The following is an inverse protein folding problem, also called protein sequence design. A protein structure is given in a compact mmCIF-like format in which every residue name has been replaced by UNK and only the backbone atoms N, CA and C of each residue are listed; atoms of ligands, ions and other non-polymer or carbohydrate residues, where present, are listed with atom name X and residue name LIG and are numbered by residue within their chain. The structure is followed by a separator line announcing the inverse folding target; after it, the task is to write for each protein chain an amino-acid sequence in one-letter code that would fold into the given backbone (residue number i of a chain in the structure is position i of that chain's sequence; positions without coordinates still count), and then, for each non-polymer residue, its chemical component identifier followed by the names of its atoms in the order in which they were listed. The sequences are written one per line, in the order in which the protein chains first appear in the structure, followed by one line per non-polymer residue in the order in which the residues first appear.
data_IF_267605350185
#
_entry.id   IF_267605350185
#
_cell.length_a   1.000
_cell.length_b   1.000
_cell.length_c   1.000
_cell.angle_alpha   90.00
_cell.angle_beta   90.00
_cell.angle_gamma   90.00
#
_symmetry.space_group_name_H-M   'P 1'
#
loop_
_entity.id
_entity.type
_entity.pdbx_description
1 polymer ?
#
# COMPACT_ATOMS: atom_id res chain seq x y z
N UNK A 1 11.38 -13.07 -7.07
CA UNK A 1 10.70 -12.02 -7.44
C UNK A 1 9.50 -12.02 -6.21
N UNK A 2 9.78 -12.79 -5.04
CA UNK A 2 8.23 -12.54 -4.37
C UNK A 2 8.87 -11.22 -3.65
N UNK A 3 9.44 -10.65 -3.19
CA UNK A 3 9.39 -9.32 -2.47
C UNK A 3 8.69 -8.53 -2.68
N UNK A 4 8.68 -8.31 -4.06
CA UNK A 4 7.42 -7.17 -4.83
C UNK A 4 5.52 -7.28 -4.46
N UNK A 5 5.33 -8.45 -4.23
CA UNK A 5 4.08 -9.13 -3.61
C UNK A 5 3.98 -8.70 -2.45
N UNK A 6 4.79 -9.31 -1.81
CA UNK A 6 4.25 -8.88 -0.14
C UNK A 6 4.87 -7.52 0.23
N UNK A 7 5.42 -6.54 -0.18
CA UNK A 7 5.10 -5.00 -0.49
C UNK A 7 3.97 -4.92 -0.76
N UNK A 8 3.41 -4.77 -2.01
CA UNK A 8 2.24 -4.52 -2.62
C UNK A 8 0.78 -4.95 -1.38
N UNK A 9 1.01 -6.59 -0.91
CA UNK A 9 -0.02 -6.26 0.08
C UNK A 9 0.49 -6.04 1.66
N UNK A 10 1.67 -5.32 1.75
CA UNK A 10 1.96 -4.89 3.09
C UNK A 10 1.47 -3.29 2.78
N UNK A 11 1.65 -2.32 1.37
CA UNK A 11 0.71 -1.38 1.12
C UNK A 11 -0.83 -1.01 1.15
N UNK A 12 -0.83 -2.54 0.74
CA UNK A 12 -2.37 -2.65 0.33
C UNK A 12 -3.44 -2.31 2.16
N UNK A 13 -2.57 -3.35 2.61
CA UNK A 13 -2.95 -3.30 4.19
C UNK A 13 -2.61 -2.55 4.80
N UNK A 14 -1.39 -1.35 4.62
CA UNK A 14 -1.04 -0.37 6.20
C UNK A 14 -2.21 0.96 4.96
N UNK A 15 -2.06 0.93 4.16
CA UNK A 15 -2.77 2.46 3.05
C UNK A 15 -4.42 1.77 3.55
N UNK A 16 -5.11 0.88 3.26
CA UNK A 16 -6.15 0.42 2.96
C UNK A 16 -6.96 0.09 4.62
N UNK A 17 -6.04 0.52 6.03
CA UNK A 17 -6.37 0.83 7.15
C UNK A 17 -6.83 2.06 7.44
N UNK A 18 -5.67 2.92 7.09
CA UNK A 18 -5.44 4.35 7.00
C UNK A 18 -6.74 4.95 6.28
N UNK A 19 -7.74 4.28 4.94
CA UNK A 19 -8.34 4.70 4.13
C UNK A 19 -9.79 4.31 4.81
N UNK A 20 -9.76 3.38 5.19
CA UNK A 20 -10.53 2.83 6.58
C UNK A 20 -11.43 3.57 7.73
N UNK A 21 -10.24 4.12 8.06
CA UNK A 21 -10.26 5.16 9.02
C UNK A 21 -10.85 6.91 8.97
N UNK A 22 -10.73 6.91 7.42
CA UNK A 22 -10.79 7.79 6.96
C UNK A 22 -9.76 8.85 6.72
N UNK A 23 -8.69 8.34 7.18
CA UNK A 23 -7.44 9.25 7.00
C UNK A 23 -6.66 9.12 5.83
N UNK A 24 -6.81 8.59 4.66
CA UNK A 24 -6.14 8.80 3.18
C UNK A 24 -7.42 8.62 2.36
N UNK A 25 -7.59 9.55 1.53
CA UNK A 25 -8.92 9.47 0.19
C UNK A 25 -8.29 8.63 -1.11
N UNK A 26 -9.42 8.11 -1.78
CA UNK A 26 -9.21 7.49 -2.62
C UNK A 26 -8.68 7.70 -4.05
N UNK A 27 -7.96 8.66 -4.51
CA UNK A 27 -6.86 9.80 -4.97
C UNK A 27 -5.41 9.25 -4.78
N UNK A 28 -5.47 9.32 -3.08
CA UNK A 28 -3.90 8.85 -2.97
C UNK A 28 -4.02 7.03 -3.41
N UNK A 29 -4.94 6.45 -2.99
CA UNK A 29 -5.04 5.01 -3.16
C UNK A 29 -4.70 4.90 -4.85
N UNK A 30 -5.41 5.26 -5.70
CA UNK A 30 -5.07 5.23 -6.95
C UNK A 30 -4.34 5.46 -7.69
N UNK A 31 -3.72 6.26 -7.09
CA UNK A 31 -2.19 6.93 -7.45
C UNK A 31 -0.66 5.69 -6.87
N UNK A 32 -0.87 5.08 -5.99
CA UNK A 32 -0.16 4.41 -4.95
C UNK A 32 0.74 3.72 -6.24
N UNK A 33 1.73 4.13 -6.74
CA UNK A 33 2.42 3.30 -7.50
C UNK A 33 2.40 1.81 -7.54
N UNK A 34 2.69 0.88 -6.26
CA UNK A 34 2.06 -0.51 -6.12
C UNK A 34 0.84 -1.24 -6.32
N UNK A 35 -0.02 -0.04 -5.75
CA UNK A 35 -1.49 -0.70 -6.19
C UNK A 35 -2.18 -0.47 -7.36
N UNK A 36 -1.91 0.83 -7.96
CA UNK A 36 -2.20 1.46 -9.82
C UNK A 36 -1.45 0.35 -10.96
N UNK A 37 -0.48 0.17 -10.20
CA UNK A 37 0.42 -1.05 -11.63
C UNK A 37 0.41 -2.09 -11.35
N UNK A 38 -0.10 -3.05 -10.67
CA UNK A 38 -0.65 -3.90 -9.98
C UNK A 38 -2.34 -4.54 -9.72
N UNK A 39 -3.03 -3.21 -9.70
CA UNK A 39 -4.61 -3.52 -9.57
C UNK A 39 -4.93 -5.28 -8.60
N UNK A 40 -4.59 -4.89 -7.32
CA UNK A 40 -5.51 -5.57 -6.65
C UNK A 40 -7.11 -5.82 -6.86
N UNK A 41 -7.85 -6.81 -7.88
CA UNK A 41 -9.04 -6.85 -8.10
C UNK A 41 -9.74 -7.93 -7.07
N UNK A 42 -11.47 -7.59 -7.06
CA UNK A 42 -11.75 -9.07 -6.60
C UNK A 42 -12.33 -9.57 -7.62
N UNK A 43 -12.39 -11.09 -7.31
CA UNK A 43 -13.37 -11.83 -8.50
C UNK A 43 -14.05 -12.90 -7.53
N UNK A 44 -15.33 -13.06 -8.11
CA UNK A 44 -16.33 -14.00 -7.52
C UNK A 44 -15.83 -15.58 -7.44
N UNK A 45 -15.32 -16.46 -6.42
CA UNK A 45 -15.23 -17.73 -6.52
C UNK A 45 -15.91 -18.40 -6.98
N UNK A 46 -17.30 -18.35 -7.45
CA UNK A 46 -18.23 -19.39 -8.36
C UNK A 46 -17.81 -19.52 -10.02
N UNK A 47 -18.07 -18.33 -9.85
CA UNK A 47 -18.42 -17.38 -12.00
C UNK A 47 -17.07 -16.85 -12.16
N UNK A 48 -15.98 -16.22 -11.56
CA UNK A 48 -15.08 -15.41 -11.78
C UNK A 48 -15.14 -14.18 -12.44
N UNK A 49 -16.56 -13.79 -11.98
CA UNK A 49 -17.14 -12.44 -12.23
C UNK A 49 -15.90 -11.41 -11.68
N UNK A 50 -15.73 -10.29 -12.20
CA UNK A 50 -14.86 -8.91 -11.52
C UNK A 50 -16.12 -8.40 -11.06
N UNK A 51 -15.66 -8.44 -9.47
CA UNK A 51 -16.91 -7.37 -8.21
C UNK A 51 -16.14 -5.98 -8.47
N UNK A 52 -15.07 -6.09 -7.93
CA UNK A 52 -14.03 -4.77 -7.86
C UNK A 52 -12.55 -4.81 -8.71
N UNK A 53 -12.33 -3.76 -9.71
CA UNK A 53 -11.39 -3.21 -10.72
C UNK A 53 -10.43 -2.82 -10.18
N UNK A 54 -10.04 -2.20 -8.57
CA UNK A 54 -9.11 -1.32 -8.36
C UNK A 54 -9.13 -1.66 -6.44
N UNK A 55 -7.95 -1.28 -5.68
CA UNK A 55 -7.74 -0.88 -4.30
C UNK A 55 -8.68 -0.15 -4.08
N UNK A 56 -8.83 1.20 -4.63
CA UNK A 56 -10.39 1.97 -4.16
C UNK A 56 -11.67 1.47 -4.34
N UNK A 57 -12.21 0.59 -5.20
CA UNK A 57 -13.01 -0.14 -5.30
C UNK A 57 -13.32 -1.08 -4.32
N UNK A 58 -12.25 -1.89 -4.12
CA UNK A 58 -11.93 -3.09 -3.50
C UNK A 58 -12.47 -2.87 -1.79
N UNK A 59 -11.32 -1.20 -1.26
CA UNK A 59 -11.57 -0.96 -0.13
C UNK A 59 -13.13 0.17 0.01
N UNK A 60 -13.47 0.65 -0.98
CA UNK A 60 -14.70 1.21 -1.05
C UNK A 60 -16.22 0.01 -0.54
N UNK A 61 -15.82 -1.05 -1.32
CA UNK A 61 -17.56 -1.96 -1.19
C UNK A 61 -16.84 -2.83 -0.03
N UNK A 62 -15.95 -3.12 0.79
CA UNK A 62 -15.33 -3.50 2.19
C UNK A 62 -16.15 -2.54 2.99
N UNK A 63 -15.60 -1.03 2.58
CA UNK A 63 -15.94 0.14 4.01
C UNK A 63 -17.74 -0.09 3.84
N UNK A 64 -18.51 -0.24 2.94
CA UNK A 64 -19.48 -0.26 2.80
C UNK A 64 -20.00 -1.54 3.11
N UNK A 65 -19.36 -2.58 3.42
CA UNK A 65 -20.32 -3.92 3.98
C UNK A 65 -19.39 -3.74 5.59
N UNK A 66 -18.92 -2.70 6.03
CA UNK A 66 -18.93 -2.43 7.53
C UNK A 66 -17.09 -3.28 8.30
N UNK A 67 -16.71 -3.11 6.90
CA UNK A 67 -15.15 -3.32 7.51
C UNK A 67 -14.31 -2.66 8.34
N UNK A 68 -14.13 -2.76 9.53
CA UNK A 68 -13.20 -1.86 9.99
C UNK A 68 -11.79 -1.46 10.05
N UNK A 69 -10.97 -2.86 10.01
CA UNK A 69 -9.50 -3.08 9.77
C UNK A 69 -9.04 -4.10 8.79
N UNK A 70 -7.81 -3.95 7.95
CA UNK A 70 -7.42 -5.03 7.55
C UNK A 70 -6.22 -5.97 8.44
N UNK A 71 -5.63 -7.05 8.15
CA UNK A 71 -4.48 -7.68 8.47
C UNK A 71 -3.78 -8.57 7.45
N UNK A 72 -2.57 -8.68 7.60
CA UNK A 72 -2.00 -9.69 6.77
C UNK A 72 -1.30 -10.66 7.53
N UNK A 73 -1.41 -12.31 7.23
CA UNK A 73 -0.97 -13.44 7.89
C UNK A 73 -0.62 -14.40 6.77
N UNK A 74 0.40 -15.28 7.27
CA UNK A 74 0.92 -16.20 6.07
C UNK A 74 -0.18 -17.33 5.91
N UNK A 75 -0.62 -17.23 4.50
CA UNK A 75 -1.34 -17.97 4.16
C UNK A 75 -1.40 -19.84 4.88
N UNK A 76 -0.36 -20.36 4.54
CA UNK A 76 -0.07 -21.74 5.26
C UNK A 76 -0.65 -21.83 6.64
N UNK A 77 -0.19 -20.79 7.60
CA UNK A 77 -0.53 -21.07 8.83
C UNK A 77 -2.13 -20.30 9.19
N UNK A 78 -2.76 -20.56 8.63
CA UNK A 78 -4.57 -19.87 8.15
C UNK A 78 -5.25 -21.04 8.53
N UNK A 79 -4.52 -22.06 7.72
CA UNK A 79 -5.20 -23.75 7.52
C UNK A 79 -6.48 -23.77 6.89
N UNK A 80 -6.62 -22.72 6.06
CA UNK A 80 -8.15 -22.24 5.21
C UNK A 80 -8.63 -23.80 4.43
N UNK A 81 -9.48 -24.22 4.76
CA UNK A 81 -10.36 -25.31 4.55
C UNK A 81 -11.01 -25.00 2.82
N UNK A 82 -10.44 -24.67 1.95
CA UNK A 82 -10.83 -24.48 0.52
C UNK A 82 -11.25 -25.60 -0.43
N UNK A 83 -12.02 -25.39 -0.87
CA UNK A 83 -12.57 -26.67 -1.53
C UNK A 83 -11.98 -26.21 -3.34
N UNK A 84 -11.19 -27.22 -4.17
CA UNK A 84 -11.03 -27.08 -5.26
C UNK A 84 -12.06 -26.32 -6.20
N UNK A 85 -11.34 -25.41 -6.80
CA UNK A 85 -12.02 -24.12 -7.64
C UNK A 85 -11.53 -25.08 -8.97
N UNK A 86 -12.47 -24.44 -9.87
CA UNK A 86 -12.15 -24.82 -11.12
C UNK A 86 -11.68 -24.36 -12.40
N UNK A 87 -12.01 -22.72 -11.95
CA UNK A 87 -11.45 -21.17 -12.02
C UNK A 87 -10.11 -21.00 -11.72
N UNK A 88 -9.97 -21.39 -9.96
CA UNK A 88 -8.87 -20.58 -9.83
C UNK A 88 -7.38 -21.34 -8.89
N UNK A 89 -6.18 -21.30 -9.03
CA UNK A 89 -5.49 -21.70 -7.94
C UNK A 89 -5.28 -20.88 -7.02
N UNK A 90 -5.48 -21.03 -5.64
CA UNK A 90 -5.17 -20.58 -4.55
C UNK A 90 -3.76 -20.48 -4.01
N UNK A 91 -3.60 -19.27 -3.90
CA UNK A 91 -1.90 -19.32 -3.17
C UNK A 91 -1.89 -19.35 -1.52
N UNK A 92 -1.86 -20.92 -1.15
CA UNK A 92 -1.93 -20.98 -0.29
C UNK A 92 -0.70 -21.68 0.95
N UNK A 93 0.74 -21.49 0.08
CA UNK A 93 1.86 -21.82 0.04
C UNK A 93 2.99 -21.10 1.43
N UNK A 94 4.14 -21.31 2.20
CA UNK A 94 4.74 -20.69 3.50
C UNK A 94 4.92 -19.56 2.93
N UNK A 95 5.24 -19.19 1.72
CA UNK A 95 5.72 -17.78 1.58
C UNK A 95 4.72 -17.24 1.38
N UNK A 96 3.58 -17.46 0.42
CA UNK A 96 2.29 -16.79 0.05
C UNK A 96 1.54 -15.64 1.35
N UNK A 97 0.76 -14.87 0.96
CA UNK A 97 0.29 -14.21 2.47
C UNK A 97 -1.14 -13.67 1.91
N UNK A 98 -2.08 -13.82 3.00
CA UNK A 98 -3.88 -13.84 2.84
C UNK A 98 -4.12 -12.44 3.87
N UNK A 99 -4.81 -11.64 3.22
CA UNK A 99 -5.25 -10.42 4.01
C UNK A 99 -6.77 -10.68 4.63
N UNK A 100 -6.75 -10.60 5.42
CA UNK A 100 -7.76 -10.87 6.35
C UNK A 100 -8.77 -9.16 6.81
N UNK A 101 -9.90 -9.14 6.24
CA UNK A 101 -10.84 -8.06 6.77
C UNK A 101 -11.66 -8.61 7.97
N UNK A 102 -11.40 -7.09 8.89
CA UNK A 102 -12.13 -7.30 10.15
C UNK A 102 -13.45 -6.60 9.96
N UNK A 103 -14.39 -7.25 10.88
CA UNK A 103 -15.68 -6.59 10.62
C UNK A 103 -16.14 -6.50 12.48
N UNK A 104 -16.84 -5.45 12.81
CA UNK A 104 -17.32 -5.50 14.00
C UNK A 104 -18.27 -6.99 14.46
N UNK A 105 -17.97 -7.05 15.64
CA UNK A 105 -18.51 -8.87 16.55
C UNK A 105 -17.06 -10.12 16.29
N UNK A 106 -16.03 -9.87 16.32
CA UNK A 106 -14.97 -10.44 15.57
C UNK A 106 -15.89 -11.64 14.25
N UNK A 107 -16.20 -10.80 13.49
CA UNK A 107 -16.28 -11.58 12.26
C UNK A 107 -14.81 -11.69 11.24
N UNK A 108 -14.89 -12.29 10.66
CA UNK A 108 -13.70 -12.00 9.92
C UNK A 108 -14.22 -12.93 8.11
N UNK A 109 -13.17 -11.87 7.30
CA UNK A 109 -13.24 -12.69 5.65
C UNK A 109 -11.71 -12.53 5.30
N UNK A 110 -11.44 -13.68 4.34
CA UNK A 110 -10.15 -13.77 4.30
C UNK A 110 -9.91 -13.60 2.82
N UNK A 111 -9.19 -12.53 2.31
CA UNK A 111 -8.83 -12.18 0.74
C UNK A 111 -7.26 -13.30 0.96
N UNK A 112 -7.85 -13.65 -0.50
CA UNK A 112 -7.09 -15.04 -0.64
C UNK A 112 -6.64 -15.09 -2.24
N UNK A 113 -5.21 -14.51 -2.27
CA UNK A 113 -4.38 -14.45 -4.11
C UNK A 113 -4.86 -15.70 -4.59
N UNK A 114 -5.65 -15.48 -5.85
CA UNK A 114 -6.20 -16.36 -7.07
C UNK A 114 -5.37 -16.47 -7.98
N UNK A 115 -4.88 -17.04 -8.60
CA UNK A 115 -4.23 -16.93 -10.44
C UNK A 115 -5.14 -17.94 -11.19
N UNK A 116 -5.47 -17.16 -11.94
CA UNK A 116 -6.79 -17.75 -12.83
C UNK A 116 -6.39 -19.23 -13.77
N UNK A 117 -6.55 -20.30 -13.83
CA UNK A 117 -6.57 -21.54 -14.36
C UNK A 117 -6.37 -21.30 -15.88
N UNK A 118 -5.36 -21.81 -16.42
CA UNK A 118 -5.32 -21.51 -18.15
C UNK A 118 -6.67 -22.55 -18.39
N UNK A 119 -7.51 -21.74 -19.39
CA UNK A 119 -8.64 -22.25 -20.29
C UNK A 119 -8.61 -22.67 -21.46
N UNK A 120 -8.40 -23.29 -22.06
CA UNK A 120 -8.09 -23.62 -23.81
C UNK A 120 -9.27 -22.70 -24.44
N UNK A 121 -8.84 -22.46 -25.40
CA UNK A 121 -9.49 -21.24 -26.43
C UNK A 121 -10.31 -22.00 -27.26
N UNK A 122 -11.81 -21.92 -26.39
CA UNK A 122 -12.73 -22.81 -26.98
C UNK A 122 -13.41 -21.92 -28.00
N UNK A 123 -13.76 -22.72 -29.35
CA UNK A 123 -14.36 -21.76 -30.44
C UNK A 123 -15.70 -22.77 -30.48
N UNK A 124 -16.83 -21.75 -31.17
CA UNK A 124 -18.28 -21.93 -31.39
C UNK A 124 -18.03 -22.68 -32.40
N UNK A 125 -19.39 -22.81 -32.68
CA UNK A 125 -19.79 -23.96 -34.10
C UNK A 125 -19.69 -23.39 -35.37
N UNK A 126 -19.00 -21.96 -35.47
CA UNK A 126 -18.57 -21.30 -36.97
C UNK A 126 -17.25 -21.09 -36.88
N UNK A 127 -16.29 -21.50 -35.85
CA UNK A 127 -14.82 -21.68 -35.78
C UNK A 127 -14.47 -19.79 -35.04
N UNK A 128 -15.36 -19.23 -34.57
CA UNK A 128 -15.36 -17.84 -33.73
C UNK A 128 -14.92 -17.97 -32.68
N UNK A 129 -14.24 -17.49 -31.88
CA UNK A 129 -13.17 -17.94 -30.67
C UNK A 129 -14.17 -17.32 -29.61
N UNK A 130 -14.82 -18.16 -28.63
CA UNK A 130 -15.75 -17.76 -27.67
C UNK A 130 -14.91 -16.66 -27.04
N UNK A 131 -15.47 -15.63 -26.95
CA UNK A 131 -15.05 -14.34 -26.13
C UNK A 131 -15.43 -14.56 -25.44
N UNK A 132 -15.26 -15.26 -23.94
CA UNK A 132 -15.69 -14.99 -22.66
C UNK A 132 -15.10 -13.64 -22.07
N UNK A 133 -15.68 -12.95 -21.56
CA UNK A 133 -15.50 -11.93 -20.95
C UNK A 133 -13.59 -11.86 -20.43
N UNK A 134 -13.04 -12.48 -20.76
CA UNK A 134 -11.36 -12.44 -20.07
C UNK A 134 -10.92 -10.93 -20.08
N UNK A 135 -10.44 -10.97 -18.76
CA UNK A 135 -10.85 -9.53 -18.38
C UNK A 135 -8.64 -9.08 -19.15
N UNK A 136 -9.20 -8.06 -20.03
CA UNK A 136 -7.70 -7.74 -21.13
C UNK A 136 -6.77 -7.07 -19.75
N UNK A 137 -6.81 -7.59 -19.29
CA UNK A 137 -5.74 -7.07 -18.29
C UNK A 137 -4.86 -7.82 -17.84
N UNK A 138 -4.00 -8.43 -18.58
CA UNK A 138 -3.16 -9.56 -18.72
C UNK A 138 -1.74 -9.82 -18.34
N UNK A 139 -1.27 -8.33 -17.38
CA UNK A 139 0.22 -8.66 -17.09
C UNK A 139 0.38 -8.45 -15.69
N UNK A 140 -0.02 -7.69 -15.22
CA UNK A 140 -0.05 -6.75 -13.81
C UNK A 140 -1.37 -6.77 -12.96
N UNK A 141 -2.21 -7.71 -12.66
CA UNK A 141 -3.33 -7.52 -11.92
C UNK A 141 -3.20 -9.07 -10.77
N UNK A 142 -3.59 -8.45 -9.54
CA UNK A 142 -3.33 -9.73 -8.55
C UNK A 142 -5.07 -9.67 -8.11
N UNK A 143 -5.22 -11.07 -8.40
CA UNK A 143 -6.87 -11.56 -8.23
C UNK A 143 -6.78 -11.78 -7.29
N UNK A 144 -7.93 -11.55 -5.73
CA UNK A 144 -8.05 -11.95 -4.62
C UNK A 144 -9.74 -12.52 -4.83
N UNK A 145 -10.12 -13.74 -4.11
CA UNK A 145 -11.21 -14.00 -3.83
C UNK A 145 -11.80 -14.14 -2.57
N UNK A 146 -12.48 -13.66 -1.73
CA UNK A 146 -13.04 -13.66 -0.48
C UNK A 146 -13.85 -14.99 -0.04
N UNK A 147 -12.93 -15.52 1.13
CA UNK A 147 -13.87 -16.84 1.96
C UNK A 147 -13.95 -16.25 3.38
N UNK A 148 -14.53 -17.41 3.65
CA UNK A 148 -14.93 -17.35 5.32
C UNK A 148 -13.79 -18.20 6.24
N UNK A 149 -12.81 -17.77 6.89
CA UNK A 149 -12.30 -18.32 7.66
C UNK A 149 -12.72 -19.43 8.81
N UNK A 150 -11.94 -20.77 8.70
CA UNK A 150 -12.45 -21.88 9.81
C UNK A 150 -12.40 -21.38 11.45
N UNK A 151 -12.90 -21.66 11.95
CA UNK A 151 -12.76 -21.47 13.80
C UNK A 151 -11.36 -21.71 13.98
N UNK A 152 -10.57 -22.76 13.61
CA UNK A 152 -9.12 -22.85 13.64
C UNK A 152 -8.67 -21.67 12.91
N UNK A 153 -8.73 -21.15 11.75
CA UNK A 153 -8.50 -20.02 11.37
C UNK A 153 -8.42 -18.51 11.94
N UNK A 154 -9.45 -18.49 12.46
CA UNK A 154 -9.85 -17.46 13.56
C UNK A 154 -9.07 -17.07 14.73
N UNK A 155 -8.71 -18.66 15.31
CA UNK A 155 -7.84 -18.61 16.55
C UNK A 155 -6.60 -18.18 15.89
N UNK A 156 -5.96 -18.55 14.80
CA UNK A 156 -4.47 -18.09 14.30
C UNK A 156 -4.70 -16.76 14.41
N UNK A 157 -5.89 -16.20 13.95
CA UNK A 157 -5.33 -14.88 13.46
C UNK A 157 -6.01 -13.73 14.25
N UNK A 158 -6.29 -14.20 15.65
CA UNK A 158 -6.33 -13.45 16.98
C UNK A 158 -5.13 -13.39 17.63
N UNK A 159 -4.37 -14.65 17.65
CA UNK A 159 -2.95 -15.08 18.39
C UNK A 159 -1.75 -14.27 17.47
N UNK A 160 -1.99 -14.15 16.30
CA UNK A 160 -0.80 -13.32 15.70
C UNK A 160 -1.14 -11.53 15.86
N UNK A 161 -2.76 -11.27 16.03
CA UNK A 161 -2.73 -9.92 16.21
C UNK A 161 -2.29 -9.72 17.44
N UNK A 162 -1.65 -10.39 18.33
CA UNK A 162 -1.44 -9.47 19.63
C UNK A 162 -0.35 -8.83 19.52
N UNK A 163 -0.25 -7.47 20.70
CA UNK A 163 0.49 -6.80 20.98
C UNK A 163 2.06 -7.18 20.87
N UNK A 164 2.94 -6.61 20.31
CA UNK A 164 4.45 -7.33 20.44
C UNK A 164 5.31 -6.10 21.24
N UNK A 165 6.34 -5.92 22.13
CA UNK A 165 7.02 -5.30 22.19
C UNK A 165 8.29 -5.54 20.62
N UNK A 166 8.43 -3.93 20.53
CA UNK A 166 8.95 -4.02 19.27
C UNK A 166 11.01 -4.05 19.54
N UNK A 167 11.16 -3.62 20.83
CA UNK A 167 12.46 -3.58 20.94
C UNK A 167 12.70 -4.81 21.16
N UNK A 168 11.97 -5.50 21.74
CA UNK A 168 12.37 -7.13 21.97
C UNK A 168 12.64 -7.59 20.84
N UNK A 169 10.95 -7.68 19.88
CA UNK A 169 11.24 -8.42 18.71
C UNK A 169 12.31 -8.28 17.69
N UNK A 170 13.12 -6.79 17.74
CA UNK A 170 13.65 -6.24 17.01
C UNK A 170 14.92 -6.93 17.52
N UNK A 171 15.58 -7.04 18.50
CA UNK A 171 16.58 -7.80 19.35
C UNK A 171 16.75 -9.41 18.80
N UNK A 172 16.14 -9.56 19.17
CA UNK A 172 15.53 -11.15 18.60
C UNK A 172 15.81 -11.65 17.48
N UNK A 173 15.15 -10.73 16.73
CA UNK A 173 15.35 -10.73 14.99
C UNK A 173 16.44 -10.18 14.48
N UNK A 174 17.44 -9.25 15.01
CA UNK A 174 18.32 -8.71 14.56
C UNK A 174 19.54 -10.42 15.56
N UNK A 175 19.40 -10.47 16.25
CA UNK A 175 20.36 -11.62 16.68
C UNK A 175 20.12 -12.99 16.15
N UNK A 176 18.73 -13.27 15.53
CA UNK A 176 18.85 -14.23 14.66
C UNK A 176 18.78 -14.13 13.25
N UNK A 177 18.81 -13.10 12.64
CA UNK A 177 19.48 -12.56 11.72
C UNK A 177 20.87 -12.89 11.75
N UNK A 178 21.33 -12.07 12.19
CA UNK A 178 23.04 -12.43 12.59
C UNK A 178 24.35 -13.16 13.33
N UNK A 179 23.20 -14.19 13.02
CA UNK A 179 23.87 -15.35 13.89
C UNK A 179 25.49 -16.05 14.25
N UNK A 180 25.64 -15.94 12.77
CA UNK A 180 27.12 -16.23 12.33
C UNK A 180 27.85 -15.33 11.67
N UNK A 181 29.13 -15.70 11.57
CA UNK A 181 30.14 -14.39 10.50
C UNK A 181 29.68 -14.26 9.36
N UNK A 182 28.95 -15.01 8.18
CA UNK A 182 28.72 -14.64 6.97
C UNK A 182 27.57 -13.83 6.97
N UNK A 183 26.46 -14.51 7.81
CA UNK A 183 25.24 -13.21 8.11
C UNK A 183 25.47 -11.74 8.44
N UNK A 184 26.84 -11.54 9.43
CA UNK A 184 27.36 -10.36 9.50
C UNK A 184 28.03 -9.53 8.35
N UNK A 185 29.25 -10.58 7.58
CA UNK A 185 29.73 -10.05 6.63
C UNK A 185 28.58 -9.48 5.69
N UNK A 186 27.66 -10.02 5.11
CA UNK A 186 26.49 -9.92 3.86
C UNK A 186 26.07 -8.35 4.68
N UNK A 187 25.17 -8.63 5.59
CA UNK A 187 24.25 -7.38 6.34
C UNK A 187 24.90 -6.48 7.07
N UNK A 188 24.00 -5.64 7.27
CA UNK A 188 24.40 -4.19 8.41
C UNK A 188 24.30 -4.38 9.90
N UNK A 189 25.59 -5.12 10.27
CA UNK A 189 25.34 -5.62 11.80
C UNK A 189 25.83 -4.64 12.77
N UNK A 190 26.25 -4.45 13.71
CA UNK A 190 24.22 -4.27 14.24
C UNK A 190 23.35 -3.19 13.13
N UNK A 191 21.86 -3.66 12.97
CA UNK A 191 21.54 -2.53 11.94
C UNK A 191 21.39 -1.49 12.15
N UNK A 192 21.67 -0.37 12.03
CA UNK A 192 21.54 1.20 12.49
C UNK A 192 20.23 1.43 12.82
N UNK A 193 19.80 2.04 14.10
CA UNK A 193 18.73 2.83 14.16
C UNK A 193 18.91 4.19 14.29
N UNK A 194 18.97 4.39 12.90
CA UNK A 194 19.61 5.71 12.21
C UNK A 194 18.38 6.44 11.04
N UNK A 195 17.83 7.27 11.30
CA UNK A 195 16.81 8.06 10.91
C UNK A 195 16.79 8.03 9.25
N UNK A 196 17.81 7.13 8.57
CA UNK A 196 18.66 7.45 7.18
C UNK A 196 18.79 5.98 6.86
N UNK A 197 18.46 4.91 7.57
CA UNK A 197 18.46 3.07 7.54
C UNK A 197 17.02 2.71 7.77
N UNK A 198 16.19 3.59 7.25
CA UNK A 198 14.49 3.39 7.43
C UNK A 198 14.20 2.89 6.21
N UNK A 199 13.27 1.86 5.70
CA UNK A 199 13.05 1.87 4.03
C UNK A 199 12.05 3.30 3.69
N UNK A 200 12.35 4.15 3.00
CA UNK A 200 11.86 5.31 2.27
C UNK A 200 12.00 4.88 0.57
N UNK A 201 10.30 4.34 0.82
CA UNK A 201 9.52 5.03 -0.23
C UNK A 201 9.42 5.85 -0.56
N UNK A 202 10.33 6.66 -2.23
CA UNK A 202 10.50 8.15 -2.31
C UNK A 202 9.58 8.04 -3.73
N UNK A 203 8.57 8.33 -3.67
CA UNK A 203 7.60 8.93 -4.54
C UNK A 203 7.86 9.73 -5.43
N UNK A 204 9.08 10.54 -5.34
CA UNK A 204 9.49 11.76 -5.87
C UNK A 204 10.71 11.87 -6.18
N UNK A 205 11.68 10.71 -5.47
CA UNK A 205 12.83 10.76 -5.73
C UNK A 205 13.79 9.96 -7.27
N UNK A 206 13.36 10.53 -7.74
CA UNK A 206 13.61 9.82 -10.15
C UNK A 206 15.40 8.89 -9.37
N UNK A 207 15.76 9.33 -8.24
CA UNK A 207 17.77 8.38 -8.17
C UNK A 207 17.34 7.62 -7.72
N UNK A 208 16.50 6.88 -6.72
CA UNK A 208 16.45 5.42 -5.95
C UNK A 208 15.51 4.84 -7.09
N UNK A 209 16.39 4.26 -7.51
CA UNK A 209 14.89 3.25 -8.74
C UNK A 209 13.73 2.59 -7.70
N UNK A 210 12.91 2.97 -8.08
CA UNK A 210 11.59 1.82 -8.06
C UNK A 210 10.98 1.76 -6.27
N UNK A 211 11.38 2.52 -5.44
CA UNK A 211 11.27 2.05 -3.99
C UNK A 211 9.88 3.31 -3.69
N UNK A 212 8.63 2.37 -3.56
CA UNK A 212 7.31 2.97 -3.42
C UNK A 212 7.02 2.78 -1.76
N UNK A 213 6.76 3.97 -1.15
CA UNK A 213 5.97 3.68 0.68
C UNK A 213 5.34 2.46 0.81
N UNK A 214 5.88 1.51 1.12
CA UNK A 214 4.77 0.47 2.01
C UNK A 214 4.31 1.13 3.24
N UNK A 215 4.34 2.00 3.84
CA UNK A 215 3.65 2.72 4.60
C UNK A 215 3.16 4.06 4.78
N UNK A 216 2.11 4.56 5.51
CA UNK A 216 1.62 5.54 5.27
C UNK A 216 2.52 6.70 5.41
N UNK A 217 2.77 7.74 4.84
CA UNK A 217 3.24 8.97 4.80
C UNK A 217 3.67 9.93 5.94
N UNK A 218 3.32 9.60 7.21
CA UNK A 218 3.47 9.92 8.60
C UNK A 218 4.26 9.35 9.24
N UNK A 219 4.59 7.81 8.90
CA UNK A 219 5.55 7.10 9.28
C UNK A 219 6.40 6.33 8.65
N UNK A 220 7.78 7.26 8.50
CA UNK A 220 8.50 7.22 7.54
C UNK A 220 10.20 6.27 7.92
N UNK A 221 9.89 6.34 10.10
CA UNK A 221 11.18 6.18 10.53
C UNK A 221 10.94 5.33 11.98
N UNK A 222 10.86 4.16 11.59
CA UNK A 222 10.31 3.21 13.12
C UNK A 222 11.40 2.24 12.64
N UNK A 223 10.87 0.73 13.46
CA UNK A 223 11.29 -0.32 13.49
C UNK A 223 10.79 -1.26 12.13
N UNK A 224 9.17 -1.32 11.70
CA UNK A 224 9.23 -1.67 10.82
C UNK A 224 9.81 -1.30 9.44
N UNK A 225 10.12 -0.54 9.43
CA UNK A 225 10.34 0.21 7.83
C UNK A 225 12.00 0.02 7.89
N UNK A 226 12.70 0.10 9.22
CA UNK A 226 14.27 -0.52 9.31
C UNK A 226 14.52 -2.15 9.08
N UNK A 227 13.53 -2.44 9.39
CA UNK A 227 13.37 -4.05 9.57
C UNK A 227 13.21 -4.76 7.77
N UNK A 228 12.05 -4.06 6.92
CA UNK A 228 12.14 -4.56 5.90
C UNK A 228 13.31 -3.99 5.25
N UNK A 229 13.50 -2.32 4.95
CA UNK A 229 14.86 -2.20 4.00
C UNK A 229 15.89 -3.19 4.62
N UNK A 230 16.54 -3.74 5.90
CA UNK A 230 17.85 -4.22 6.22
C UNK A 230 17.49 -5.44 5.46
N UNK A 231 16.71 -5.94 5.49
CA UNK A 231 16.15 -8.18 4.90
C UNK A 231 16.34 -7.47 3.63
N UNK A 232 15.52 -6.68 2.83
CA UNK A 232 15.46 -6.15 1.63
C UNK A 232 16.86 -6.46 0.85
N UNK A 233 17.77 -5.81 1.34
CA UNK A 233 18.90 -5.44 1.34
C UNK A 233 20.08 -6.56 1.07
N UNK A 234 19.76 -7.34 2.62
CA UNK A 234 20.33 -8.97 3.34
C UNK A 234 19.79 -9.88 1.71
N UNK A 235 18.79 -9.78 2.00
CA UNK A 235 18.24 -10.88 0.52
C UNK A 235 19.20 -10.35 -0.72
N UNK A 236 19.05 -9.21 -1.20
CA UNK A 236 19.65 -8.93 -2.50
C UNK A 236 21.22 -9.66 -2.30
N UNK A 237 21.63 -9.40 -1.47
CA UNK A 237 23.61 -9.58 -1.18
C UNK A 237 23.23 -10.66 -0.92
N UNK A 238 22.74 -11.80 -0.68
CA UNK A 238 22.71 -13.37 -0.63
C UNK A 238 22.56 -13.67 -2.01
N UNK A 239 20.92 -13.23 -2.55
CA UNK A 239 20.68 -13.75 -3.96
C UNK A 239 22.05 -13.51 -5.01
N UNK A 240 22.73 -12.28 -5.10
CA UNK A 240 23.88 -11.68 -6.08
C UNK A 240 25.22 -12.71 -6.00
N UNK A 241 25.50 -12.86 -4.44
CA UNK A 241 26.62 -13.94 -3.82
C UNK A 241 26.39 -15.21 -4.45
N UNK A 242 25.09 -15.48 -4.08
CA UNK A 242 24.71 -16.74 -4.80
C UNK A 242 23.97 -17.27 -6.22
N UNK A 243 24.11 -16.16 -7.01
CA UNK A 243 23.18 -16.29 -7.91
C UNK A 243 24.09 -17.34 -9.16
N UNK A 244 23.59 -18.10 -9.84
CA UNK A 244 23.45 -19.34 -10.48
C UNK A 244 24.56 -19.11 -11.90
N UNK A 245 23.98 -18.01 -12.62
CA UNK A 245 24.47 -17.99 -13.71
C UNK A 245 26.03 -16.63 -13.67
N UNK A 246 26.19 -16.52 -12.64
CA UNK A 246 27.47 -16.02 -11.99
C UNK A 246 28.18 -17.06 -11.59
N UNK A 247 29.43 -17.21 -12.66
CA UNK A 247 30.22 -18.06 -12.17
C UNK A 247 31.45 -17.51 -11.32
N UNK A 248 31.80 -15.81 -11.04
CA UNK A 248 32.62 -15.40 -10.19
C UNK A 248 32.13 -14.89 -8.44
N UNK A 249 30.85 -16.02 -8.65
CA UNK A 249 29.99 -15.59 -7.03
C UNK A 249 30.79 -15.88 -6.28
N UNK A 250 30.70 -15.33 -5.22
CA UNK A 250 31.35 -15.31 -3.87
C UNK A 250 31.16 -17.20 -3.08
N UNK A 251 29.67 -16.95 -3.84
CA UNK A 251 29.30 -18.62 -3.15
C UNK A 251 29.90 -19.67 -3.66
N UNK A 252 30.40 -19.89 -5.34
CA UNK A 252 30.94 -20.50 -6.13
C UNK A 252 32.76 -20.73 -5.76
N UNK A 253 32.91 -19.84 -5.08
CA UNK A 253 34.64 -19.62 -4.71
C UNK A 253 34.94 -20.65 -3.07
N UNK A 254 33.53 -20.12 -2.71
CA UNK A 254 33.35 -20.83 -1.11
C UNK A 254 33.83 -22.34 -1.11
N UNK A 255 34.46 -22.55 -0.23
CA UNK A 255 34.62 -24.29 0.56
C UNK A 255 33.32 -24.68 1.41
N UNK A 256 33.28 -26.14 1.50
CA UNK A 256 31.96 -26.89 1.50
C UNK A 256 31.33 -26.00 2.92
N UNK A 257 32.19 -25.55 4.43
CA UNK A 257 31.80 -25.37 5.24
C UNK A 257 31.31 -24.07 5.00
N UNK A 258 31.33 -23.10 4.43
CA UNK A 258 31.66 -21.52 4.13
C UNK A 258 29.96 -21.92 3.39
N UNK A 259 29.65 -22.90 2.55
CA UNK A 259 28.24 -23.10 1.81
C UNK A 259 27.35 -23.40 2.67
N UNK A 260 27.52 -24.30 3.67
CA UNK A 260 26.71 -24.70 4.75
C UNK A 260 26.62 -23.76 5.56
N UNK A 261 27.41 -22.75 5.83
CA UNK A 261 27.45 -21.42 6.74
C UNK A 261 26.48 -20.35 5.94
N UNK A 262 26.67 -20.30 5.24
CA UNK A 262 26.10 -19.32 4.04
C UNK A 262 24.31 -20.26 3.89
N UNK A 263 24.23 -21.20 3.65
CA UNK A 263 23.07 -21.58 3.68
C UNK A 263 21.94 -21.41 4.67
N UNK A 264 22.84 -22.13 5.77
CA UNK A 264 21.90 -21.68 6.93
C UNK A 264 21.58 -20.24 7.15
N UNK A 265 22.64 -19.12 7.20
CA UNK A 265 22.38 -17.91 7.11
C UNK A 265 20.92 -17.56 6.20
N UNK A 266 21.29 -17.81 5.03
CA UNK A 266 20.23 -17.25 3.78
C UNK A 266 18.52 -18.47 4.34
N UNK A 267 18.97 -19.37 4.53
CA UNK A 267 17.53 -20.31 5.23
C UNK A 267 16.91 -19.42 6.35
N UNK A 268 17.71 -19.31 7.59
CA UNK A 268 17.07 -18.35 8.66
C UNK A 268 16.58 -16.87 8.19
N UNK A 269 17.08 -16.38 7.22
CA UNK A 269 16.49 -14.98 6.71
C UNK A 269 14.97 -15.59 6.37
N UNK A 270 14.92 -17.15 5.44
CA UNK A 270 13.84 -16.87 4.81
C UNK A 270 12.59 -17.15 5.40
N UNK A 271 13.14 -18.08 6.58
CA UNK A 271 12.03 -18.48 7.78
C UNK A 271 11.49 -17.30 8.76
N UNK A 272 12.19 -16.14 8.76
CA UNK A 272 12.43 -14.82 9.20
C UNK A 272 11.65 -14.38 9.17
N UNK A 273 11.49 -13.96 7.34
CA UNK A 273 10.91 -12.86 6.50
C UNK A 273 9.23 -13.04 6.84
N UNK A 274 8.53 -14.14 6.09
CA UNK A 274 7.08 -14.14 6.69
C UNK A 274 6.74 -13.67 8.15
N UNK A 275 7.38 -13.54 9.38
CA UNK A 275 7.34 -13.47 10.73
C UNK A 275 7.10 -11.42 10.66
N UNK A 276 8.20 -11.13 9.96
CA UNK A 276 8.51 -9.62 9.98
C UNK A 276 7.75 -8.87 9.39
N UNK A 277 7.46 -9.69 8.15
CA UNK A 277 6.23 -8.80 7.16
C UNK A 277 5.06 -9.01 7.76
N UNK A 278 4.33 -9.80 8.40
CA UNK A 278 3.24 -9.90 9.30
C UNK A 278 3.02 -8.81 10.41
N UNK A 279 4.40 -8.62 10.86
CA UNK A 279 4.40 -7.71 12.04
C UNK A 279 4.29 -6.16 12.03
N UNK A 280 5.06 -6.03 10.86
CA UNK A 280 5.19 -5.02 10.29
C UNK A 280 3.95 -4.53 9.39
N UNK A 281 2.97 -5.14 8.64
CA UNK A 281 2.01 -4.70 8.10
C UNK A 281 1.12 -4.62 9.29
N UNK A 282 0.45 -5.20 10.46
CA UNK A 282 -0.21 -5.45 11.05
C UNK A 282 -0.11 -4.17 12.50
N UNK A 283 0.89 -4.13 12.97
CA UNK A 283 1.73 -3.37 13.81
C UNK A 283 2.38 -2.00 13.75
N UNK A 284 3.01 -1.56 12.69
CA UNK A 284 3.43 -0.60 11.94
C UNK A 284 3.06 0.44 12.96
N UNK A 285 2.45 1.13 12.84
CA UNK A 285 1.61 2.68 14.08
C UNK A 285 2.21 2.38 15.11
N UNK A 286 2.64 1.07 16.03
CA UNK A 286 3.08 1.36 17.38
C UNK A 286 4.80 0.73 16.63
N UNK A 287 5.68 0.98 16.38
CA UNK A 287 6.96 0.58 16.27
C UNK A 287 7.69 1.60 16.42
N UNK A 288 7.73 3.16 16.78
CA UNK A 288 8.04 4.61 16.91
C UNK A 288 9.36 3.47 17.56
N UNK A 289 10.97 4.32 17.32
CA UNK A 289 12.44 4.34 18.20
C UNK A 289 12.08 5.25 19.03
N UNK A 290 12.27 4.75 20.59
CA UNK A 290 11.74 5.67 21.48
C UNK A 290 12.93 7.00 21.63
N UNK A 291 13.69 7.18 20.63
CA UNK A 291 15.09 7.86 20.79
C UNK A 291 14.64 9.25 19.40
N UNK A 292 13.58 8.58 18.81
CA UNK A 292 13.25 9.54 17.30
C UNK A 292 12.42 10.65 17.59
N UNK A 293 12.46 11.46 17.94
CA UNK A 293 11.72 12.49 17.83
C UNK A 293 11.50 13.14 16.47
N UNK A 294 10.77 12.79 15.60
CA UNK A 294 10.93 13.80 14.66
C UNK A 294 9.88 15.11 14.18
N UNK A 295 9.74 15.48 15.38
CA UNK A 295 8.57 16.72 15.30
C UNK A 295 9.83 17.52 15.94
N UNK A 296 10.99 17.53 16.24
CA UNK A 296 12.22 18.34 17.17
C UNK A 296 12.95 18.76 15.76
N UNK A 297 12.73 18.12 14.95
CA UNK A 297 13.75 18.44 13.33
C UNK A 297 12.68 19.25 12.16
N UNK A 298 11.91 19.60 12.33
CA UNK A 298 11.28 20.32 11.23
C UNK A 298 11.64 21.78 11.82
N UNK A 299 12.53 22.53 10.62
CA UNK A 299 13.35 24.00 10.53
C UNK A 299 11.46 24.34 10.42
N UNK A 300 11.36 25.29 11.79
CA UNK A 300 10.42 26.17 11.94
C UNK A 300 9.66 26.80 10.24
N UNK A 301 10.30 26.53 9.59
CA UNK A 301 9.79 27.44 8.44
C UNK A 301 8.83 26.29 7.56
N UNK A 302 8.10 25.35 7.74
CA UNK A 302 7.39 24.76 7.39
C UNK A 302 5.91 24.80 7.87
N UNK A 303 5.78 25.25 8.92
CA UNK A 303 4.48 25.18 9.81
C UNK A 303 3.65 26.24 8.93
N UNK A 304 3.53 26.43 7.60
CA UNK A 304 2.37 27.23 6.92
C UNK A 304 1.73 26.22 5.52
N UNK A 305 2.30 25.20 5.59
CA UNK A 305 1.50 24.20 4.50
C UNK A 305 0.48 23.88 5.38
N UNK A 306 -1.07 24.58 4.19
CA UNK A 306 -2.17 23.84 5.10
C UNK A 306 -2.55 22.60 5.33
N UNK A 307 -2.10 21.53 5.70
CA UNK A 307 -2.30 20.03 5.72
C UNK A 307 -1.50 19.84 7.32
N UNK A 308 -2.28 19.90 8.39
CA UNK A 308 -2.46 19.78 9.66
C UNK A 308 -3.71 18.78 9.18
N UNK A 309 -3.38 17.26 9.70
CA UNK A 309 -4.59 16.23 9.78
C UNK A 309 -4.07 16.09 11.19
N UNK A 310 -5.45 16.73 11.90
CA UNK A 310 -5.88 16.56 13.68
C UNK A 310 -5.13 14.94 13.99
N UNK A 311 -4.52 14.56 15.02
CA UNK A 311 -4.85 13.49 15.28
C UNK A 311 -5.79 13.35 16.14
N UNK A 312 -6.95 12.83 16.08
CA UNK A 312 -7.66 11.62 16.90
C UNK A 312 -6.94 11.47 17.90
N UNK A 313 -6.22 11.78 18.95
CA UNK A 313 -5.15 10.47 19.86
C UNK A 313 -6.37 10.38 20.83
N UNK A 314 -6.87 8.92 20.36
CA UNK A 314 -7.64 7.78 21.10
C UNK A 314 -6.70 7.40 22.12
N UNK A 315 -7.06 8.22 23.58
CA UNK A 315 -6.44 7.70 24.67
C UNK A 315 -7.41 6.48 25.06
N UNK A 316 -6.54 5.61 25.14
CA UNK A 316 -7.10 4.00 25.71
C UNK A 316 -6.24 4.17 27.41
N UNK A 317 -6.92 4.21 27.90
CA UNK A 317 -6.40 4.13 29.94
C UNK A 317 -5.57 3.20 29.77
N UNK A 318 -4.59 3.34 30.16
CA UNK A 318 -3.64 2.14 30.91
C UNK A 318 -4.03 1.51 32.19
N UNK A 319 -3.74 0.56 31.94
CA UNK A 319 -3.93 -0.28 33.20
C UNK A 319 -3.21 -0.08 34.34
N UNK A 320 -3.79 0.61 35.28
CA UNK A 320 -3.15 0.82 36.70
C UNK A 320 -4.03 1.21 37.65
N UNK A 321 -4.94 2.26 37.17
CA UNK A 321 -6.00 2.98 37.59
C UNK A 321 -7.31 2.28 38.19
N UNK A 322 -7.34 0.86 38.78
CA UNK A 322 -8.19 0.27 39.16
C UNK A 322 -8.13 0.03 40.44
N UNK A 323 -8.07 0.94 41.31
CA UNK A 323 -8.49 0.48 43.06
C UNK A 323 -8.99 2.26 43.32
N UNK A 324 -10.64 2.20 43.92
CA UNK A 324 -11.08 2.95 44.63
C UNK A 324 -11.67 3.96 43.76
N UNK A 325 -13.09 3.56 43.37
CA UNK A 325 -14.13 3.84 43.58
C UNK A 325 -15.65 3.48 43.22
N UNK A 326 -16.02 2.17 44.19
CA UNK A 326 -17.16 1.92 44.16
C UNK A 326 -17.94 2.93 45.29
N UNK A 327 -18.51 4.05 44.71
CA UNK A 327 -19.50 4.69 45.10
C UNK A 327 -19.78 5.68 44.23
N UNK A 328 -20.74 5.43 43.08
CA UNK A 328 -21.80 6.75 42.68
C UNK A 328 -22.29 6.21 41.27
N UNK A 329 -23.21 4.89 41.56
CA UNK A 329 -23.55 4.88 39.97
C UNK A 329 -25.20 4.29 40.33
N UNK A 330 -25.58 5.32 41.13
CA UNK A 330 -27.22 5.49 41.59
C UNK A 330 -27.52 7.34 40.81
N UNK A 331 -28.23 7.87 40.07
CA UNK A 331 -28.40 9.11 40.12
C UNK A 331 -27.54 9.86 38.58
N UNK A 332 -27.68 9.55 37.40
CA UNK A 332 -28.60 10.28 36.36
C UNK A 332 -29.15 9.49 35.33
N UNK A 333 -30.27 9.18 35.73
CA UNK A 333 -31.68 9.15 35.04
C UNK A 333 -32.49 10.21 35.49
N UNK A 334 -33.08 11.02 34.52
CA UNK A 334 -33.60 12.20 34.16
C UNK A 334 -32.77 13.97 34.46
N UNK A 335 -32.45 13.83 33.04
CA UNK A 335 -33.17 15.33 32.57
C UNK A 335 -33.12 15.42 31.06
N UNK A 336 -34.33 15.55 30.27
CA UNK A 336 -34.80 15.82 29.32
C UNK A 336 -34.29 17.61 29.22
N UNK A 337 -34.05 18.55 28.98
CA UNK A 337 -34.36 19.64 28.99
C UNK A 337 -33.79 20.28 27.61
N UNK A 338 -35.29 20.60 27.07
CA UNK A 338 -35.00 21.44 25.52
C UNK A 338 -34.18 22.43 25.84
N UNK A 339 -33.23 22.86 24.98
CA UNK A 339 -32.55 23.98 24.98
C UNK A 339 -32.54 24.51 23.34
N UNK A 340 -33.22 25.43 23.21
CA UNK A 340 -33.42 26.36 21.65
C UNK A 340 -32.17 26.56 20.67
N UNK A 341 -31.96 25.95 19.50
CA UNK A 341 -31.14 26.69 19.23
C UNK A 341 -30.51 27.96 18.79
N UNK A 342 -29.74 28.56 19.04
CA UNK A 342 -29.62 29.83 18.83
C UNK A 342 -28.63 30.22 17.34
N UNK A 343 -28.75 30.45 16.04
CA UNK A 343 -28.13 29.69 15.45
C UNK A 343 -26.99 31.28 14.83
N UNK A 344 -25.44 31.09 15.56
CA UNK A 344 -24.79 31.69 15.75
C UNK A 344 -24.58 32.46 13.96
N UNK A 345 -24.43 33.79 13.53
CA UNK A 345 -23.84 34.55 12.80
C UNK A 345 -22.44 34.04 11.76
N UNK A 346 -21.92 33.13 13.05
CA UNK A 346 -20.67 33.24 12.87
C UNK A 346 -20.25 32.49 11.03
N UNK A 347 -21.30 30.95 11.25
CA UNK A 347 -21.46 30.01 9.74
C UNK A 347 -21.43 31.06 8.23
N UNK A 348 -22.17 32.34 8.45
CA UNK A 348 -22.57 32.84 6.95
C UNK A 348 -21.51 33.29 6.52
N UNK A 349 -20.21 34.11 7.62
CA UNK A 349 -19.33 34.52 6.43
C UNK A 349 -18.11 33.44 6.66
N UNK A 350 -18.35 32.29 6.81
CA UNK A 350 -17.40 31.13 6.35
C UNK A 350 -17.67 30.76 4.74
N UNK A 351 -19.48 30.60 5.02
CA UNK A 351 -19.86 30.39 3.44
C UNK A 351 -19.72 31.70 2.19
N UNK A 352 -19.45 32.74 2.65
CA UNK A 352 -19.70 33.71 1.85
C UNK A 352 -18.14 33.95 1.36
N UNK A 353 -17.26 33.61 2.28
CA UNK A 353 -15.40 33.56 1.96
C UNK A 353 -15.56 32.59 0.69
N UNK A 354 -16.21 31.28 1.18
CA UNK A 354 -16.01 30.00 0.20
C UNK A 354 -16.62 30.17 -0.94
N UNK A 355 -17.69 30.65 -1.37
CA UNK A 355 -18.16 30.97 -2.51
C UNK A 355 -17.45 31.83 -3.44
N UNK A 356 -17.03 32.84 -2.55
CA UNK A 356 -15.90 34.07 -2.93
C UNK A 356 -14.55 33.48 -4.10
N UNK A 357 -14.29 32.31 -3.15
CA UNK A 357 -13.28 31.60 -3.92
C UNK A 357 -13.66 30.72 -5.46
N UNK A 358 -14.94 30.31 -5.22
CA UNK A 358 -15.57 29.47 -5.98
C UNK A 358 -15.59 30.61 -7.21
N UNK A 359 -16.15 31.75 -7.25
CA UNK A 359 -16.37 32.41 -7.94
C UNK A 359 -14.94 33.14 -8.38
N UNK A 360 -13.93 33.40 -7.83
CA UNK A 360 -12.39 33.87 -8.48
C UNK A 360 -11.96 32.68 -9.17
N UNK A 361 -12.30 30.88 -8.95
CA UNK A 361 -11.56 30.48 -9.62
C UNK A 361 -12.45 30.04 -11.02
N UNK A 362 -13.60 29.96 -11.00
CA UNK A 362 -14.78 29.97 -12.59
C UNK A 362 -14.12 31.27 -13.23
N UNK A 363 -13.84 32.68 -12.65
CA UNK A 363 -13.14 33.77 -13.39
C UNK A 363 -12.10 32.98 -13.92
N UNK A 364 -11.16 32.59 -12.92
CA UNK A 364 -9.59 32.09 -13.64
C UNK A 364 -9.80 31.24 -14.77
N UNK A 365 -10.77 30.23 -14.63
CA UNK A 365 -10.56 29.36 -15.97
C UNK A 365 -11.37 29.63 -17.04
N UNK A 366 -12.30 30.60 -17.06
CA UNK A 366 -12.40 31.31 -17.98
C UNK A 366 -11.94 31.97 -18.71
N UNK A 367 -10.97 32.59 -17.81
CA UNK A 367 -10.08 33.86 -18.51
C UNK A 367 -8.93 32.69 -18.96
N UNK A 368 -8.63 31.59 -18.98
CA UNK A 368 -7.44 30.73 -19.20
C UNK A 368 -8.08 29.92 -20.56
N UNK A 369 -9.40 29.74 -20.51
CA UNK A 369 -10.18 29.15 -22.04
C UNK A 369 -10.20 30.31 -22.96
N UNK A 370 -10.74 31.50 -22.19
CA UNK A 370 -10.51 32.74 -23.01
C UNK A 370 -8.89 33.13 -24.16
N UNK A 371 -8.21 32.59 -23.05
CA UNK A 371 -6.73 33.02 -23.81
C UNK A 371 -6.22 31.59 -24.62
N UNK A 372 -6.65 30.48 -23.87
CA UNK A 372 -6.70 29.21 -25.32
C UNK A 372 -7.07 29.87 -26.34
N UNK A 373 -8.17 30.10 -26.56
CA UNK A 373 -8.89 29.98 -27.85
C UNK A 373 -8.23 31.16 -28.72
N UNK A 374 -7.84 32.53 -27.71
CA UNK A 374 -7.13 33.45 -28.24
C UNK A 374 -5.89 33.34 -29.32
N UNK A 375 -5.05 32.07 -28.19
CA UNK A 375 -3.68 32.27 -28.79
C UNK A 375 -4.25 30.57 -30.04
N UNK A 376 -4.68 29.68 -29.65
CA UNK A 376 -5.42 29.02 -30.76
C UNK A 376 -5.41 29.31 -32.00
N UNK A 377 -6.07 30.31 -32.00
CA UNK A 377 -6.76 30.97 -33.33
C UNK A 377 -5.60 32.06 -33.87
N UNK A 378 -4.93 32.34 -33.25
CA UNK A 378 -3.74 32.74 -33.61
C UNK A 378 -2.28 32.67 -33.87
N UNK A 379 -2.20 31.01 -33.39
CA UNK A 379 -1.38 29.77 -34.09
C UNK A 379 -1.73 29.38 -35.28
N UNK A 380 -2.96 29.38 -35.58
CA UNK A 380 -4.19 28.81 -36.60
C UNK A 380 -3.96 29.89 -38.00
N UNK A 381 -3.70 31.05 -37.65
CA UNK A 381 -3.64 32.10 -38.57
C UNK A 381 -1.96 32.30 -39.18
N UNK A 382 -1.27 32.12 -38.07
CA UNK A 382 0.14 32.09 -37.80
C UNK A 382 0.74 31.33 -39.03
N UNK A 383 0.21 29.70 -39.18
CA UNK A 383 0.63 28.84 -40.06
C UNK A 383 -0.28 28.68 -41.04
N UNK A 384 -1.79 29.05 -41.47
CA UNK A 384 -2.60 29.97 -42.75
C UNK A 384 -1.12 30.32 -43.32
N UNK A 385 -0.87 31.93 -42.36
CA UNK A 385 0.15 33.05 -43.25
C UNK A 385 1.14 31.85 -44.06
N UNK A 386 1.92 31.44 -42.96
CA UNK A 386 3.02 30.83 -43.65
C UNK A 386 3.16 29.86 -44.59
N UNK A 387 1.85 28.90 -44.53
CA UNK A 387 1.22 27.96 -45.75
C UNK A 387 1.20 29.21 -46.99
N UNK A 388 1.01 30.12 -47.10
CA UNK A 388 0.20 30.99 -47.54
C UNK A 388 1.48 31.46 -48.72
N UNK A 389 2.58 32.05 -47.93
CA UNK A 389 4.09 32.56 -48.23
C UNK A 389 4.48 31.19 -48.55
N UNK A 390 4.76 29.80 -48.46
CA UNK A 390 4.82 28.90 -49.41
C UNK A 390 4.37 28.57 -50.63
N UNK A 391 3.44 28.92 -50.76
CA UNK A 391 2.94 28.95 -51.76
C UNK A 391 2.84 29.46 -53.35
N UNK A 392 2.90 30.78 -52.42
CA UNK A 392 3.49 31.76 -53.17
C UNK A 392 5.03 31.67 -53.27
N UNK A 393 5.62 31.04 -52.74
CA UNK A 393 7.39 31.32 -53.29
C UNK A 393 7.39 29.96 -54.51
N UNK A 394 6.49 29.00 -54.12
CA UNK A 394 6.15 28.24 -54.81
C UNK A 394 5.92 28.49 -56.48
N UNK A 395 4.91 28.96 -56.34
CA UNK A 395 4.10 29.75 -57.49
C UNK A 395 4.93 30.89 -58.35
N UNK A 396 5.70 31.47 -57.16
CA UNK A 396 6.96 32.27 -58.38
C UNK A 396 8.25 31.91 -58.55
N UNK A 397 8.34 30.60 -58.43
CA UNK A 397 9.29 29.75 -59.05
C UNK A 397 9.08 28.90 -60.40
N UNK A 398 7.67 28.38 -60.12
CA UNK A 398 7.11 28.21 -61.62
C UNK A 398 7.17 28.61 -63.01
N UNK A 399 6.97 30.54 -62.39
CA UNK A 399 7.08 31.63 -63.27
C UNK A 399 8.34 32.05 -64.11
N UNK A 400 9.52 30.94 -63.51
CA UNK A 400 10.59 31.34 -63.97
C UNK A 400 11.07 30.71 -65.12
N UNK A 401 10.05 29.23 -65.49
CA UNK A 401 10.80 28.47 -66.72
C UNK A 401 9.69 28.67 -67.65
N UNK A 402 9.22 29.61 -68.33
CA UNK A 402 8.28 29.50 -69.39
C UNK A 402 8.88 31.00 -69.98
#
# INVERSE_FOLDING_TARGET
MYLNRAYRQIAFVSYGNEYLNGAVDTEILDRHPLLFNHFPILRDTKYGTLLCGSASHLLGRLQESGAIKLSLHVAQDLHMELNDSSIFYFSTDKESFCIVVHYPHNEYKVLILSDEKPTWQSFDEYGNKDFYDYSNYYQNVEAYTLHHPSPQAISTIEQDLKPINWDTFFKDTEARLYFNDMAKQYGSYPIPLDINNCYVGDLFNDSIKEQYPIFPFTIRKNYASNLIENTALLEQQYSAASHSKNEYSDYVQMNSNEKDTFSAAYNQLTLLRPLIFKHCANQYQFSDIKNCNYLSNIPETTKDSSFSIEKNTVQIPTSNDVVENTAHLKDIEHQVETKSVAVSSFNLFKIMKFLWYIIWCYCALWTLAFYSVSWGNTFILTIAFLYALYKSIIHSNNKKDR
#
